data_IF_026275831171
#
_entry.id   IF_026275831171
#
_cell.length_a   1.000
_cell.length_b   1.000
_cell.length_c   1.000
_cell.angle_alpha   90.00
_cell.angle_beta   90.00
_cell.angle_gamma   90.00
#
_symmetry.space_group_name_H-M   'P 1'
#
loop_
_entity.id
_entity.type
_entity.pdbx_description
1 polymer ?
#
# COMPACT_ATOMS: atom_id res chain seq x y z
N UNK A 1 0.64 12.74 7.95
CA UNK A 1 1.74 11.76 7.99
C UNK A 1 2.06 11.47 6.75
N UNK A 2 3.41 11.98 6.27
CA UNK A 2 3.56 11.70 5.13
C UNK A 2 4.41 9.90 5.50
N UNK A 3 3.74 8.87 4.35
CA UNK A 3 4.20 7.86 4.06
C UNK A 3 5.60 7.67 3.00
N UNK A 4 6.32 6.67 3.78
CA UNK A 4 7.63 6.61 3.19
C UNK A 4 7.80 6.34 1.46
N UNK A 5 8.91 6.62 0.88
CA UNK A 5 8.78 6.08 -0.38
C UNK A 5 8.64 4.20 -0.26
N UNK A 6 8.32 3.64 -1.71
CA UNK A 6 8.32 2.14 -1.57
C UNK A 6 9.27 1.46 -1.67
N UNK A 7 10.04 2.36 -2.17
CA UNK A 7 11.57 1.94 -2.33
C UNK A 7 12.44 2.75 -1.53
N UNK A 8 13.75 2.18 -1.19
CA UNK A 8 14.99 3.44 -0.91
C UNK A 8 15.80 3.35 -1.96
N UNK A 9 16.62 4.70 -1.55
CA UNK A 9 17.81 4.33 -2.74
C UNK A 9 18.71 2.75 -2.69
N UNK A 10 18.89 2.64 -1.55
CA UNK A 10 19.72 1.32 -1.41
C UNK A 10 19.08 0.15 -2.31
N UNK A 11 17.59 -0.08 -2.21
CA UNK A 11 17.36 -1.19 -2.81
C UNK A 11 17.25 -0.96 -4.43
N UNK A 12 17.35 0.29 -4.85
CA UNK A 12 16.70 0.27 -6.54
C UNK A 12 18.20 0.42 -7.06
N UNK A 13 19.84 0.57 -6.18
CA UNK A 13 20.49 0.88 -7.03
C UNK A 13 21.12 -0.07 -8.00
N UNK A 14 20.67 -1.51 -7.41
CA UNK A 14 21.23 -2.53 -8.76
C UNK A 14 20.89 -1.96 -10.26
N UNK A 15 19.67 -1.65 -10.07
CA UNK A 15 18.32 -1.50 -11.33
C UNK A 15 18.93 -0.08 -12.04
N UNK A 16 19.12 1.06 -11.34
CA UNK A 16 19.57 2.24 -11.94
C UNK A 16 20.46 3.02 -11.14
N UNK A 17 21.74 3.63 -12.13
CA UNK A 17 22.92 4.50 -12.26
C UNK A 17 22.58 5.37 -11.09
N UNK A 18 21.37 5.90 -11.11
CA UNK A 18 21.10 7.49 -10.33
C UNK A 18 19.84 7.02 -8.87
N UNK A 19 20.22 6.77 -8.03
CA UNK A 19 19.59 6.53 -7.04
C UNK A 19 18.33 7.24 -6.73
N UNK A 20 18.67 8.76 -6.94
CA UNK A 20 17.60 10.12 -6.71
C UNK A 20 16.25 9.82 -8.03
N UNK A 21 16.78 9.20 -9.02
CA UNK A 21 15.84 8.72 -10.15
C UNK A 21 14.18 8.97 -10.02
N UNK A 22 13.53 9.82 -10.27
CA UNK A 22 11.78 10.09 -10.10
C UNK A 22 11.11 8.69 -10.72
N UNK A 23 12.05 8.03 -11.95
CA UNK A 23 11.00 6.74 -11.93
C UNK A 23 10.68 6.39 -11.29
N UNK A 24 11.48 5.52 -10.17
CA UNK A 24 11.60 4.55 -9.27
C UNK A 24 10.35 5.39 -8.22
N UNK A 25 10.34 6.31 -7.98
CA UNK A 25 9.35 6.98 -7.07
C UNK A 25 7.90 6.95 -8.03
N UNK A 26 7.67 7.12 -9.36
CA UNK A 26 6.29 7.39 -9.82
C UNK A 26 5.83 5.58 -10.11
N UNK A 27 6.68 4.48 -10.57
CA UNK A 27 6.62 3.28 -10.71
C UNK A 27 5.65 2.94 -9.24
N UNK A 28 6.80 2.59 -8.26
CA UNK A 28 6.13 2.71 -6.85
C UNK A 28 4.93 3.35 -6.36
N UNK A 29 4.79 4.69 -6.59
CA UNK A 29 3.31 5.17 -6.39
C UNK A 29 2.26 4.47 -7.21
N UNK A 30 2.73 4.54 -8.38
CA UNK A 30 1.46 3.45 -9.35
C UNK A 30 0.91 2.35 -8.14
N UNK A 31 2.31 1.66 -8.31
CA UNK A 31 2.01 0.14 -7.91
C UNK A 31 1.27 0.13 -6.25
N UNK A 32 1.04 1.49 -5.69
CA UNK A 32 0.49 1.79 -4.28
C UNK A 32 -0.91 1.93 -4.60
N UNK A 33 -1.00 3.07 -5.56
CA UNK A 33 -2.39 3.24 -6.02
C UNK A 33 -2.92 2.17 -6.45
N UNK A 34 -2.96 0.91 -7.52
CA UNK A 34 -3.57 -0.33 -7.84
C UNK A 34 -3.72 -0.97 -6.61
N UNK A 35 -2.47 -1.25 -5.75
CA UNK A 35 -3.13 -1.86 -4.65
C UNK A 35 -4.14 -1.69 -3.42
N UNK A 36 -3.84 0.01 -3.89
CA UNK A 36 -4.91 0.48 -2.74
C UNK A 36 -4.26 0.50 -1.46
N UNK A 37 -3.38 0.26 -0.78
CA UNK A 37 -2.77 0.18 0.91
C UNK A 37 -1.35 0.87 -0.12
N UNK A 38 -0.54 0.97 1.24
CA UNK A 38 0.66 1.06 1.55
C UNK A 38 1.89 0.87 0.98
N UNK A 39 1.62 -0.96 1.17
CA UNK A 39 2.58 -2.16 1.09
C UNK A 39 3.82 -2.46 1.91
N UNK A 40 5.01 -1.59 1.74
CA UNK A 40 5.78 -0.99 2.55
C UNK A 40 6.14 -0.02 2.80
N UNK A 41 6.98 0.53 3.61
CA UNK A 41 7.79 -0.15 4.52
C UNK A 41 7.08 -0.58 5.79
N UNK A 42 7.26 -1.56 7.00
CA UNK A 42 6.22 -1.29 8.15
C UNK A 42 6.21 -0.18 8.68
N UNK A 43 4.99 0.32 8.93
CA UNK A 43 4.86 1.68 9.58
C UNK A 43 3.84 1.12 11.12
N UNK A 44 3.97 1.73 11.98
CA UNK A 44 2.92 2.15 13.26
C UNK A 44 1.97 3.01 12.82
N UNK A 45 0.79 3.41 12.66
CA UNK A 45 -0.22 4.31 12.46
C UNK A 45 -1.76 3.59 13.57
N UNK A 46 -1.82 5.30 14.02
CA UNK A 46 -3.27 5.44 14.60
C UNK A 46 -4.15 5.57 13.45
N UNK A 47 -5.65 5.31 13.16
CA UNK A 47 -6.29 5.33 12.62
C UNK A 47 -7.61 5.57 12.88
N UNK A 48 -8.55 6.28 12.33
CA UNK A 48 -9.95 6.30 12.46
C UNK A 48 -10.90 5.57 11.31
N UNK A 49 -11.41 4.49 11.78
CA UNK A 49 -12.41 4.00 10.70
C UNK A 49 -14.40 4.21 11.16
N UNK A 50 -15.02 4.23 10.19
CA UNK A 50 -16.35 4.24 10.20
C UNK A 50 -16.72 2.40 11.07
N UNK A 51 -17.54 2.52 12.11
CA UNK A 51 -18.16 1.30 12.57
C UNK A 51 -19.09 1.04 11.13
N UNK A 52 -19.19 -0.86 11.45
CA UNK A 52 -20.08 -1.08 10.13
C UNK A 52 -21.17 -2.21 10.80
N UNK A 53 -21.19 -2.11 11.65
CA UNK A 53 -22.34 -2.55 12.41
C UNK A 53 -22.57 -4.54 12.11
N UNK A 54 -21.52 -4.95 11.78
CA UNK A 54 -21.12 -6.34 11.62
C UNK A 54 -20.12 -6.62 12.83
N UNK A 55 -19.73 -8.17 13.04
CA UNK A 55 -19.09 -9.01 13.56
C UNK A 55 -17.65 -8.85 13.78
N UNK A 56 -17.02 -8.40 12.07
CA UNK A 56 -16.11 -7.84 11.53
C UNK A 56 -15.77 -6.93 10.79
N UNK A 57 -14.51 -5.97 10.57
CA UNK A 57 -14.37 -4.76 10.66
C UNK A 57 -12.95 -5.04 9.62
N UNK A 58 -13.04 -4.31 8.20
CA UNK A 58 -12.11 -4.65 7.39
C UNK A 58 -10.94 -3.11 7.49
N UNK A 59 -9.92 -3.82 7.83
CA UNK A 59 -8.55 -2.90 7.39
C UNK A 59 -8.08 -2.62 6.41
N UNK A 60 -8.04 -1.30 5.95
CA UNK A 60 -7.09 -1.11 4.03
C UNK A 60 -5.51 -1.92 4.32
N UNK A 61 -5.46 -2.96 4.62
CA UNK A 61 -4.18 -3.28 5.17
C UNK A 61 -4.28 -4.92 4.38
N UNK A 62 -3.15 -5.25 3.48
CA UNK A 62 -3.02 -6.92 3.12
C UNK A 62 -2.04 -7.45 4.31
N UNK A 63 -1.46 -7.12 4.83
CA UNK A 63 -0.16 -7.26 5.26
C UNK A 63 0.11 -6.69 7.37
N UNK A 64 -1.24 -7.08 8.03
CA UNK A 64 -1.50 -6.68 9.55
C UNK A 64 -0.68 -7.80 10.10
N UNK A 65 0.51 -6.78 10.94
CA UNK A 65 1.59 -7.15 12.12
C UNK A 65 1.84 -7.32 13.63
N UNK A 66 0.59 -6.17 13.90
CA UNK A 66 0.34 -6.22 15.01
C UNK A 66 -1.14 -4.88 15.12
N UNK A 67 -1.75 -5.38 16.58
CA UNK A 67 -2.69 -3.96 16.56
C UNK A 67 -2.20 -4.11 18.09
N UNK A 68 -2.16 -2.52 18.36
CA UNK A 68 -1.80 -2.50 20.30
C UNK A 68 -3.10 -1.74 20.86
N UNK A 69 -3.73 -0.55 19.99
CA UNK A 69 -4.86 -0.43 20.96
C UNK A 69 -6.36 -0.52 19.85
N UNK A 70 -6.99 -0.60 20.29
CA UNK A 70 -8.37 -0.40 20.14
C UNK A 70 -9.29 0.00 20.53
N UNK A 71 -10.03 1.09 20.07
CA UNK A 71 -11.16 2.18 20.87
C UNK A 71 -12.09 2.27 20.33
N UNK A 72 -13.33 1.87 21.07
CA UNK A 72 -14.85 2.04 20.54
C UNK A 72 -15.60 2.83 21.08
N UNK A 73 -15.59 4.14 20.11
CA UNK A 73 -16.87 4.86 21.02
C UNK A 73 -15.97 6.00 22.29
N UNK A 74 -14.47 5.72 22.10
CA UNK A 74 -13.92 6.84 23.52
C UNK A 74 -13.29 5.23 24.49
N UNK A 75 -13.94 4.20 24.15
CA UNK A 75 -13.62 2.77 24.88
C UNK A 75 -12.64 1.94 24.57
N UNK A 76 -11.95 1.55 25.73
CA UNK A 76 -10.40 0.56 24.78
C UNK A 76 -11.70 -0.59 25.00
N UNK A 77 -11.31 -1.43 24.10
CA UNK A 77 -11.43 -2.75 23.63
C UNK A 77 -10.67 -3.69 23.46
N UNK A 78 -9.02 -3.48 23.45
CA UNK A 78 -8.09 -3.95 22.62
C UNK A 78 -8.22 -5.31 22.89
N UNK A 79 -8.28 -5.98 24.30
CA UNK A 79 -8.47 -7.25 24.63
C UNK A 79 -9.45 -8.21 24.17
N UNK A 80 -10.77 -7.27 23.55
CA UNK A 80 -11.79 -8.28 23.10
C UNK A 80 -11.65 -8.62 21.60
N UNK A 81 -10.66 -7.92 20.67
CA UNK A 81 -10.46 -7.95 19.21
C UNK A 81 -9.73 -9.15 19.02
N UNK A 82 -9.77 -9.86 18.18
CA UNK A 82 -9.72 -11.29 17.72
C UNK A 82 -8.96 -10.64 15.97
N UNK A 83 -7.91 -10.17 15.70
CA UNK A 83 -7.45 -9.80 14.13
C UNK A 83 -6.36 -11.11 13.53
N UNK A 84 -6.89 -11.10 12.02
CA UNK A 84 -5.71 -11.43 11.06
C UNK A 84 -4.74 -10.87 10.13
N UNK A 85 -3.29 -11.53 10.07
CA UNK A 85 -2.24 -10.55 9.30
C UNK A 85 -3.15 -10.15 7.84
N UNK A 86 -4.08 -10.91 7.21
CA UNK A 86 -5.24 -9.89 6.31
C UNK A 86 -5.80 -8.64 7.02
N UNK A 87 -5.67 -7.74 7.89
CA UNK A 87 -6.22 -6.76 8.21
C UNK A 87 -7.71 -6.78 8.61
N UNK A 88 -8.18 -8.15 8.66
CA UNK A 88 -9.58 -8.39 9.60
C UNK A 88 -9.60 -8.45 11.43
N UNK A 89 -10.27 -7.86 11.67
CA UNK A 89 -11.03 -7.56 13.21
C UNK A 89 -11.85 -8.17 13.08
N UNK A 90 -12.50 -8.93 14.28
CA UNK A 90 -13.36 -9.32 14.77
C UNK A 90 -13.43 -9.19 16.40
N UNK A 91 -14.74 -8.79 16.92
CA UNK A 91 -15.48 -8.98 17.95
C UNK A 91 -16.63 -10.56 17.97
N UNK A 92 -16.95 -10.65 19.31
CA UNK A 92 -17.75 -11.92 19.79
C UNK A 92 -19.31 -11.04 19.56
N UNK A 93 -19.28 -9.91 19.43
CA UNK A 93 -20.46 -9.07 19.27
C UNK A 93 -20.13 -8.10 17.77
N UNK A 94 -21.22 -7.26 17.65
CA UNK A 94 -21.27 -6.32 16.79
C UNK A 94 -20.34 -4.88 16.76
N UNK A 95 -19.81 -4.61 16.33
CA UNK A 95 -18.71 -3.38 16.39
C UNK A 95 -20.32 -2.21 15.80
N UNK A 96 -19.78 -1.38 16.40
CA UNK A 96 -20.94 0.10 16.41
C UNK A 96 -21.07 0.37 15.10
N UNK A 97 -22.49 1.06 14.57
CA UNK A 97 -22.59 1.32 13.09
C UNK A 97 -22.25 2.97 13.17
N UNK A 98 -21.49 3.78 13.92
CA UNK A 98 -20.95 4.91 14.30
C UNK A 98 -20.35 5.16 13.37
N UNK A 99 -20.25 5.98 12.70
CA UNK A 99 -19.31 7.58 11.97
C UNK A 99 -18.22 7.21 12.89
N UNK A 100 -16.69 7.31 11.92
CA UNK A 100 -15.38 7.69 13.01
C UNK A 100 -15.87 7.05 14.53
N UNK A 101 -16.51 5.59 14.70
CA UNK A 101 -16.68 4.94 16.07
C UNK A 101 -15.56 4.41 16.80
N UNK A 102 -14.47 4.11 15.55
CA UNK A 102 -13.29 3.01 15.74
C UNK A 102 -12.22 3.62 15.86
N UNK A 103 -11.34 4.00 16.55
CA UNK A 103 -10.00 4.19 16.47
C UNK A 103 -8.75 2.79 16.70
N UNK A 104 -8.10 2.71 15.75
CA UNK A 104 -6.91 1.58 15.89
C UNK A 104 -5.83 1.82 15.78
N UNK A 105 -4.62 1.94 16.80
CA UNK A 105 -3.14 1.35 16.61
C UNK A 105 -2.96 0.16 16.03
N UNK A 106 -2.38 0.39 14.61
CA UNK A 106 -1.91 -1.10 14.39
C UNK A 106 -0.27 -0.51 13.52
N UNK A 107 0.32 -1.87 13.48
CA UNK A 107 1.38 -1.93 12.30
C UNK A 107 1.28 -2.80 11.30
N UNK A 108 1.56 -2.09 9.94
CA UNK A 108 1.28 -2.91 9.02
C UNK A 108 2.38 -2.72 8.15
N UNK A 109 2.64 -3.46 6.83
CA UNK A 109 2.80 -3.17 5.89
C UNK A 109 4.49 -4.08 5.49
N UNK A 110 5.06 -4.63 4.87
CA UNK A 110 6.29 -5.45 4.34
C UNK A 110 7.97 -4.68 5.10
N UNK A 111 8.47 -5.44 5.55
CA UNK A 111 10.09 -4.67 6.00
C UNK A 111 10.79 -6.20 6.27
N UNK A 112 11.32 -6.54 5.34
CA UNK A 112 11.69 -5.80 4.16
C UNK A 112 10.89 -5.90 2.79
N UNK A 113 10.84 -4.83 2.16
CA UNK A 113 9.89 -4.94 0.49
C UNK A 113 9.96 -6.07 0.38
N UNK A 114 8.97 -6.64 -0.62
CA UNK A 114 8.83 -8.22 -1.33
C UNK A 114 10.26 -7.88 -2.36
N UNK A 115 11.19 -8.87 -2.90
CA UNK A 115 11.82 -9.38 -3.52
C UNK A 115 11.47 -8.52 -4.90
N UNK A 116 10.39 -9.29 -4.99
CA UNK A 116 9.11 -9.45 -6.68
C UNK A 116 8.93 -8.07 -6.83
N UNK A 117 8.26 -7.50 -6.27
CA UNK A 117 8.42 -5.68 -5.83
C UNK A 117 9.53 -4.54 -6.27
N UNK A 118 10.56 -5.17 -5.50
CA UNK A 118 11.85 -4.70 -6.06
C UNK A 118 12.36 -4.95 -7.09
N UNK A 119 12.30 -6.10 -7.68
CA UNK A 119 12.62 -6.51 -9.43
C UNK A 119 11.73 -5.56 -10.42
N UNK A 120 10.23 -5.97 -10.37
CA UNK A 120 9.72 -5.72 -10.75
C UNK A 120 9.66 -4.03 -10.87
N UNK A 121 9.45 -3.15 -10.21
CA UNK A 121 9.54 -1.87 -10.33
C UNK A 121 10.99 -1.20 -10.76
N UNK A 122 12.10 -2.58 -10.12
CA UNK A 122 13.38 -1.60 -10.92
C UNK A 122 13.34 -1.69 -12.39
N UNK A 123 12.94 -3.00 -13.12
CA UNK A 123 12.61 -3.23 -14.54
C UNK A 123 11.99 -2.04 -15.26
N UNK A 124 10.81 -2.10 -14.76
CA UNK A 124 9.52 -0.95 -14.69
C UNK A 124 10.39 0.07 -15.29
N UNK A 125 10.94 0.76 -14.32
CA UNK A 125 11.63 2.17 -14.27
C UNK A 125 12.62 2.21 -15.17
N UNK A 126 13.61 0.82 -15.41
CA UNK A 126 14.75 1.04 -16.05
C UNK A 126 13.91 1.18 -17.52
N UNK A 127 12.54 0.72 -18.14
CA UNK A 127 12.54 1.07 -19.64
C UNK A 127 11.45 2.24 -19.86
N UNK A 128 11.29 3.23 -18.66
CA UNK A 128 11.17 4.41 -18.92
C UNK A 128 12.14 5.17 -19.35
N UNK A 129 11.40 6.25 -20.45
CA UNK A 129 12.67 7.15 -20.81
C UNK A 129 13.00 8.17 -19.77
N UNK A 130 13.85 8.35 -19.84
CA UNK A 130 15.07 9.96 -18.95
C UNK A 130 13.87 11.23 -18.75
N UNK A 131 14.27 11.90 -18.01
CA UNK A 131 12.95 13.10 -17.90
C UNK A 131 14.35 13.74 -18.39
N UNK A 132 14.02 14.36 -19.93
CA UNK A 132 14.30 15.55 -20.73
C UNK A 132 14.92 14.63 -22.19
N UNK A 133 13.92 13.32 -22.36
CA UNK A 133 14.11 13.06 -23.43
C UNK A 133 13.41 13.50 -24.44
N UNK A 134 13.72 13.70 -25.61
CA UNK A 134 12.93 14.70 -26.67
C UNK A 134 11.18 14.11 -27.25
N UNK A 135 11.12 12.66 -26.61
CA UNK A 135 9.76 12.09 -26.32
C UNK A 135 8.82 12.92 -25.25
N UNK A 136 9.71 13.73 -24.35
CA UNK A 136 8.99 13.81 -23.53
C UNK A 136 7.95 15.71 -23.66
N UNK A 137 8.59 16.09 -25.06
CA UNK A 137 8.10 17.30 -25.25
C UNK A 137 6.17 17.40 -25.39
N UNK A 138 5.09 16.76 -25.22
CA UNK A 138 4.20 16.98 -25.58
C UNK A 138 3.27 16.33 -24.20
N UNK A 139 3.14 15.94 -23.32
CA UNK A 139 2.07 15.42 -22.36
C UNK A 139 2.45 14.94 -20.94
N UNK A 140 1.84 15.34 -19.72
CA UNK A 140 1.80 15.42 -18.51
C UNK A 140 2.14 13.71 -18.31
N UNK A 141 2.49 12.90 -17.32
CA UNK A 141 3.11 11.38 -16.88
C UNK A 141 2.29 10.74 -17.04
N UNK A 142 1.07 11.14 -17.23
CA UNK A 142 -0.02 10.35 -17.51
C UNK A 142 -0.52 10.18 -18.83
N UNK A 143 -0.30 10.61 -19.41
CA UNK A 143 -0.50 10.23 -21.49
C UNK A 143 0.79 9.64 -22.14
N UNK A 144 1.61 9.25 -21.58
CA UNK A 144 2.70 8.48 -21.87
C UNK A 144 2.64 7.14 -22.31
N UNK A 145 1.21 6.86 -21.47
CA UNK A 145 0.22 5.27 -21.43
C UNK A 145 -0.38 5.22 -22.11
N UNK A 146 -1.00 6.24 -23.51
CA UNK A 146 -2.45 5.99 -24.06
C UNK A 146 -1.83 5.17 -24.89
N UNK A 147 -0.70 4.23 -25.16
CA UNK A 147 -0.73 3.04 -26.65
C UNK A 147 -0.10 1.68 -26.06
N UNK A 148 0.77 2.20 -25.24
CA UNK A 148 1.27 0.68 -24.55
C UNK A 148 0.93 0.55 -22.98
N UNK A 149 1.02 -0.56 -22.65
CA UNK A 149 0.81 -0.95 -21.22
C UNK A 149 1.90 -0.80 -20.84
N UNK A 150 2.36 -0.10 -19.29
CA UNK A 150 3.51 0.03 -18.62
C UNK A 150 3.80 -1.00 -17.96
N UNK A 151 2.70 -1.47 -17.91
CA UNK A 151 3.36 -3.16 -16.62
C UNK A 151 2.69 -4.15 -18.01
N UNK A 152 3.35 -5.43 -18.19
CA UNK A 152 3.14 -6.55 -18.95
C UNK A 152 2.00 -7.03 -18.23
N UNK A 153 1.80 -8.32 -18.43
CA UNK A 153 0.51 -9.15 -18.15
C UNK A 153 0.82 -9.73 -16.62
N UNK A 154 2.10 -9.98 -16.35
CA UNK A 154 2.98 -11.46 -15.61
C UNK A 154 3.00 -9.94 -14.49
N UNK A 155 3.64 -9.03 -14.87
CA UNK A 155 3.92 -7.83 -13.73
C UNK A 155 2.40 -7.25 -13.21
N UNK A 156 1.44 -7.49 -14.03
CA UNK A 156 0.21 -7.05 -13.40
C UNK A 156 -0.43 -8.35 -12.47
N UNK A 157 0.01 -9.49 -12.56
CA UNK A 157 -0.53 -10.39 -11.82
C UNK A 157 0.43 -10.08 -10.73
N UNK A 158 1.55 -9.93 -10.63
CA UNK A 158 2.41 -9.84 -9.73
C UNK A 158 1.83 -8.69 -8.71
N UNK A 159 1.31 -7.62 -9.84
CA UNK A 159 1.00 -6.55 -8.45
C UNK A 159 -0.52 -6.74 -8.12
N UNK A 160 -1.25 -7.55 -8.61
CA UNK A 160 -2.64 -7.54 -8.20
C UNK A 160 -2.51 -8.89 -6.98
N UNK A 161 -1.28 -9.21 -7.08
CA UNK A 161 -1.06 -10.12 -5.47
C UNK A 161 -0.75 -9.45 -4.56
N UNK A 162 -0.21 -8.27 -4.44
CA UNK A 162 -0.35 -7.38 -3.48
C UNK A 162 -1.47 -6.36 -3.22
N UNK A 163 -2.33 -6.44 -4.28
CA UNK A 163 -3.93 -6.00 -4.11
C UNK A 163 -4.79 -6.39 -2.83
N UNK A 164 -5.72 -5.18 -2.48
CA UNK A 164 -6.87 -5.13 -1.19
C UNK A 164 -7.76 -6.44 -1.85
N UNK A 165 -7.98 -6.98 -1.44
CA UNK A 165 -9.56 -7.57 -2.40
C UNK A 165 -10.86 -6.41 -1.47
N UNK A 166 -11.51 -6.42 -2.89
CA UNK A 166 -12.80 -5.74 -2.36
C UNK A 166 -13.30 -6.41 -1.09
N UNK A 167 -13.67 -5.37 -0.34
CA UNK A 167 -14.15 -5.23 1.10
C UNK A 167 -15.81 -6.38 0.97
N UNK A 168 -15.57 -7.38 1.81
CA UNK A 168 -16.91 -7.49 2.04
C UNK A 168 -18.49 -6.81 2.02
#
# INVERSE_FOLDING_TARGET
MTIPPLLTPEQYTAYLANPSDTRVTAVGAYVRARCGWHIAPSVTVTRVFDGNGLTVLSLPTGHLTAVTAVVENGVDITDQVQWTSLGLLRLDRRWTDRWRGVEVTLTHGYDPVPADLVALIGDVATRLPAPGDAREKKIGPFEYFVGESLFDRHELATIDHYALLPGP
#
